data_IF_025514811124
#
_entry.id   IF_025514811124
#
_cell.length_a   1.000
_cell.length_b   1.000
_cell.length_c   1.000
_cell.angle_alpha   90.00
_cell.angle_beta   90.00
_cell.angle_gamma   90.00
#
_symmetry.space_group_name_H-M   'P 1'
#
loop_
_entity.id
_entity.type
_entity.pdbx_description
1 polymer ?
#
# COMPACT_ATOMS: atom_id res chain seq x y z
N UNK A 1 -8.48 -97.41 -24.45
CA UNK A 1 -8.88 -96.94 -25.04
C UNK A 1 -9.60 -95.75 -25.39
N UNK A 2 -9.45 -95.10 -26.77
CA UNK A 2 -9.84 -93.83 -27.04
C UNK A 2 -9.86 -92.70 -26.17
N UNK A 3 -8.80 -91.29 -26.35
CA UNK A 3 -8.66 -89.74 -27.72
C UNK A 3 -10.01 -89.34 -26.70
N UNK A 4 -9.68 -87.84 -26.18
CA UNK A 4 -8.62 -87.09 -27.87
C UNK A 4 -8.68 -85.62 -26.24
N UNK A 5 -8.14 -84.90 -26.47
CA UNK A 5 -7.05 -83.38 -27.37
C UNK A 5 -8.13 -82.44 -27.36
N UNK A 6 -8.18 -81.02 -26.57
CA UNK A 6 -7.12 -79.86 -27.95
C UNK A 6 -7.33 -78.99 -26.72
N UNK A 7 -6.28 -78.17 -26.57
CA UNK A 7 -5.90 -76.81 -27.07
C UNK A 7 -6.37 -75.83 -26.13
N UNK A 8 -5.67 -74.38 -26.11
CA UNK A 8 -4.73 -73.68 -26.76
C UNK A 8 -4.17 -72.94 -25.72
N UNK A 9 -3.02 -72.67 -25.02
CA UNK A 9 -2.14 -71.66 -25.38
C UNK A 9 -1.86 -69.98 -25.10
N UNK A 10 -1.44 -69.52 -24.31
CA UNK A 10 -0.82 -68.54 -24.85
C UNK A 10 0.55 -68.00 -24.13
N UNK A 11 1.74 -68.08 -24.21
CA UNK A 11 2.86 -67.68 -23.42
C UNK A 11 3.34 -66.24 -23.29
N UNK A 12 4.03 -65.80 -22.76
CA UNK A 12 4.71 -64.50 -22.54
C UNK A 12 5.66 -64.65 -21.04
N UNK A 13 6.87 -65.33 -21.01
CA UNK A 13 8.09 -64.68 -21.10
C UNK A 13 8.86 -63.90 -20.30
N UNK A 14 9.70 -64.73 -19.26
CA UNK A 14 10.35 -63.57 -18.42
C UNK A 14 11.40 -63.13 -18.81
N UNK A 15 11.81 -62.37 -18.52
CA UNK A 15 13.31 -61.39 -19.16
C UNK A 15 13.75 -60.10 -17.45
N UNK A 16 14.74 -60.95 -16.84
CA UNK A 16 15.34 -60.00 -15.79
C UNK A 16 16.33 -58.83 -16.41
N UNK A 17 16.14 -57.71 -15.80
CA UNK A 17 17.22 -56.56 -16.22
C UNK A 17 17.72 -55.88 -14.73
N UNK A 18 19.07 -56.52 -14.52
CA UNK A 18 20.17 -55.88 -13.63
C UNK A 18 20.49 -54.53 -13.98
N UNK A 19 20.43 -54.02 -13.48
CA UNK A 19 21.63 -52.77 -13.04
C UNK A 19 20.92 -51.36 -14.28
N UNK A 20 21.14 -50.26 -13.72
CA UNK A 20 21.66 -48.88 -13.36
C UNK A 20 21.13 -47.63 -12.69
N UNK A 21 22.12 -47.12 -11.43
CA UNK A 21 21.40 -46.20 -10.72
C UNK A 21 22.34 -45.14 -11.26
N UNK A 22 21.80 -43.95 -11.28
CA UNK A 22 22.44 -42.83 -11.61
C UNK A 22 23.01 -42.71 -10.59
N UNK A 23 24.46 -41.92 -10.75
CA UNK A 23 25.13 -41.36 -9.64
C UNK A 23 24.97 -40.33 -9.99
N UNK A 24 24.24 -39.50 -9.24
CA UNK A 24 24.28 -37.30 -9.55
C UNK A 24 25.66 -36.81 -8.62
N UNK A 25 26.37 -36.72 -9.89
CA UNK A 25 27.69 -36.23 -9.37
C UNK A 25 27.34 -34.78 -9.13
N UNK A 26 26.68 -34.05 -7.76
CA UNK A 26 26.76 -32.80 -7.88
C UNK A 26 27.94 -31.81 -7.98
N UNK A 27 28.15 -31.30 -9.20
CA UNK A 27 29.51 -30.26 -9.69
C UNK A 27 29.07 -29.56 -8.80
N UNK A 28 29.78 -28.93 -8.38
CA UNK A 28 29.84 -27.94 -6.97
C UNK A 28 30.55 -26.59 -8.45
N UNK A 29 29.02 -25.82 -8.61
CA UNK A 29 29.63 -24.54 -9.16
C UNK A 29 29.75 -23.64 -7.88
N UNK A 30 30.59 -23.27 -8.53
CA UNK A 30 32.07 -21.96 -7.83
C UNK A 30 30.87 -21.07 -7.57
N UNK A 31 30.86 -19.78 -6.61
CA UNK A 31 30.01 -18.29 -6.77
C UNK A 31 30.94 -17.76 -7.71
N UNK A 32 30.18 -16.89 -8.78
CA UNK A 32 30.60 -16.28 -9.41
C UNK A 32 30.22 -15.21 -8.69
N UNK A 33 31.34 -13.98 -7.97
CA UNK A 33 31.21 -13.28 -7.42
C UNK A 33 30.95 -12.54 -8.46
N UNK A 34 29.68 -12.17 -9.29
CA UNK A 34 29.12 -10.62 -9.62
C UNK A 34 28.96 -9.78 -8.40
N UNK A 35 29.82 -8.86 -8.17
CA UNK A 35 29.43 -8.24 -7.25
C UNK A 35 27.63 -7.61 -7.36
N UNK A 36 26.72 -8.01 -6.27
CA UNK A 36 26.07 -7.25 -6.02
C UNK A 36 25.95 -5.56 -6.51
N UNK A 37 25.28 -4.86 -7.18
CA UNK A 37 25.57 -3.68 -7.28
C UNK A 37 24.70 -2.87 -6.16
N UNK A 38 25.38 -1.85 -5.47
CA UNK A 38 24.29 -1.31 -4.41
C UNK A 38 23.41 -0.48 -5.03
N UNK A 39 22.87 -0.21 -4.39
CA UNK A 39 21.51 1.40 -4.67
C UNK A 39 21.79 2.23 -4.99
N UNK A 40 23.33 2.53 -4.86
CA UNK A 40 23.68 4.00 -5.04
C UNK A 40 24.14 3.86 -6.61
N UNK A 41 24.54 2.57 -6.80
CA UNK A 41 25.34 2.11 -8.41
C UNK A 41 24.61 2.38 -10.20
N UNK A 42 23.17 3.12 -9.54
CA UNK A 42 22.31 2.57 -10.78
C UNK A 42 22.09 4.43 -11.49
N UNK A 43 22.20 5.64 -10.54
CA UNK A 43 22.28 6.69 -10.61
C UNK A 43 22.67 7.65 -11.00
N UNK A 44 22.96 9.01 -12.02
CA UNK A 44 23.98 9.82 -11.45
C UNK A 44 23.96 10.90 -10.67
N UNK A 45 24.87 11.33 -9.65
CA UNK A 45 24.73 12.31 -8.63
C UNK A 45 24.19 13.54 -8.97
N UNK A 46 23.16 14.16 -8.37
CA UNK A 46 21.71 15.06 -8.69
C UNK A 46 23.07 16.05 -8.56
N UNK A 47 22.76 17.54 -10.01
CA UNK A 47 23.38 18.89 -10.11
C UNK A 47 22.94 19.85 -8.55
N UNK A 48 23.97 20.42 -8.84
CA UNK A 48 24.28 21.37 -7.33
C UNK A 48 22.59 22.57 -6.82
N UNK A 49 22.38 22.80 -5.84
CA UNK A 49 21.11 23.10 -5.53
C UNK A 49 21.02 24.67 -5.38
N UNK A 50 22.45 25.11 -5.96
CA UNK A 50 22.52 26.59 -6.48
C UNK A 50 21.49 27.35 -7.45
N UNK A 51 20.29 26.59 -8.45
CA UNK A 51 19.32 27.42 -9.03
C UNK A 51 18.49 27.93 -8.23
N UNK A 52 18.25 29.25 -8.28
CA UNK A 52 16.82 30.09 -7.62
C UNK A 52 15.98 30.12 -8.71
N UNK A 53 15.36 29.11 -9.13
CA UNK A 53 13.56 29.49 -10.08
C UNK A 53 12.98 29.62 -9.22
N UNK A 54 12.94 31.03 -8.54
CA UNK A 54 11.49 31.56 -7.75
C UNK A 54 10.10 30.83 -8.65
N UNK A 55 9.41 29.88 -8.64
CA UNK A 55 8.13 29.74 -8.80
C UNK A 55 7.43 30.69 -8.50
N UNK A 56 6.83 31.89 -9.59
CA UNK A 56 5.84 32.65 -9.16
C UNK A 56 4.54 32.02 -9.01
N UNK A 57 3.79 33.33 -8.51
CA UNK A 57 2.13 32.79 -7.89
C UNK A 57 2.04 31.35 -8.78
N UNK A 58 1.24 30.34 -8.17
CA UNK A 58 0.43 28.85 -8.44
C UNK A 58 -0.02 29.25 -9.75
N UNK A 59 0.92 28.23 -10.50
CA UNK A 59 0.37 28.36 -12.36
C UNK A 59 -0.22 27.10 -13.06
N UNK A 60 -1.16 26.79 -13.16
CA UNK A 60 -1.58 25.83 -14.56
C UNK A 60 -0.68 25.43 -15.48
N UNK A 61 -0.29 24.56 -15.57
CA UNK A 61 0.13 23.68 -16.80
C UNK A 61 -0.40 24.39 -17.87
N UNK A 62 -1.49 23.57 -18.14
CA UNK A 62 -2.77 23.56 -19.50
C UNK A 62 -3.93 24.05 -18.51
N UNK A 63 -4.60 24.29 -20.03
CA UNK A 63 -5.84 24.82 -19.99
C UNK A 63 -7.11 23.79 -19.38
N UNK A 64 -7.07 23.39 -18.41
CA UNK A 64 -8.31 22.22 -17.90
C UNK A 64 -9.42 22.66 -17.72
N UNK A 65 -10.34 22.11 -18.45
CA UNK A 65 -11.93 22.00 -18.29
C UNK A 65 -12.45 20.86 -17.07
N UNK A 66 -13.61 21.32 -17.02
CA UNK A 66 -13.86 20.36 -16.09
C UNK A 66 -14.96 19.13 -16.74
N UNK A 67 -14.74 17.57 -16.71
CA UNK A 67 -15.41 17.08 -17.41
C UNK A 67 -16.40 16.12 -16.55
N UNK A 68 -16.07 15.93 -15.30
CA UNK A 68 -17.19 15.54 -14.36
C UNK A 68 -17.88 16.51 -13.27
N UNK A 69 -18.99 16.26 -12.24
CA UNK A 69 -19.58 16.75 -11.63
C UNK A 69 -18.89 16.63 -10.54
N UNK A 70 -18.85 17.73 -9.53
CA UNK A 70 -18.16 17.46 -8.44
C UNK A 70 -18.87 16.30 -7.14
N UNK A 71 -18.02 15.76 -6.44
CA UNK A 71 -18.71 14.92 -5.27
C UNK A 71 -19.73 15.93 -4.37
N UNK A 72 -20.83 15.37 -4.02
CA UNK A 72 -21.93 15.93 -2.99
C UNK A 72 -21.46 15.31 -1.89
N UNK A 73 -22.32 16.23 -0.78
CA UNK A 73 -22.56 15.48 0.27
C UNK A 73 -23.48 14.17 0.36
N UNK A 74 -23.34 13.56 1.11
CA UNK A 74 -23.90 12.69 1.07
C UNK A 74 -22.88 11.05 1.96
N UNK A 75 -23.95 10.72 3.00
CA UNK A 75 -23.41 9.33 3.77
C UNK A 75 -24.09 8.05 3.21
N UNK A 76 -25.31 8.16 2.23
CA UNK A 76 -25.91 7.13 1.85
C UNK A 76 -26.92 6.77 3.09
N UNK A 77 -26.74 6.76 4.02
CA UNK A 77 -27.54 6.76 5.23
C UNK A 77 -26.68 5.18 6.22
N UNK A 78 -25.25 5.09 5.86
CA UNK A 78 -23.98 4.78 6.21
C UNK A 78 -24.11 4.84 7.71
N UNK A 79 -23.78 4.14 8.84
CA UNK A 79 -23.40 4.38 9.89
C UNK A 79 -21.78 4.49 9.62
N UNK A 80 -21.39 5.91 10.40
CA UNK A 80 -19.71 5.67 10.49
C UNK A 80 -19.70 5.75 12.13
N UNK A 81 -18.70 4.55 12.17
CA UNK A 81 -17.88 3.96 13.58
C UNK A 81 -17.43 5.47 14.32
N UNK A 82 -17.48 5.79 15.73
CA UNK A 82 -17.48 6.42 15.96
C UNK A 82 -15.69 6.35 16.22
N UNK A 83 -15.08 5.44 16.26
CA UNK A 83 -13.92 5.34 16.21
C UNK A 83 -13.26 4.36 15.27
N UNK A 84 -12.92 4.65 14.18
CA UNK A 84 -12.52 3.56 12.83
C UNK A 84 -11.12 3.34 13.55
N UNK A 85 -10.74 2.18 12.49
CA UNK A 85 -9.49 1.17 12.96
C UNK A 85 -8.16 1.73 12.92
N UNK A 86 -8.28 2.42 11.81
CA UNK A 86 -7.31 3.31 12.11
C UNK A 86 -6.44 4.43 12.96
N UNK A 87 -7.38 4.62 13.60
CA UNK A 87 -7.45 5.57 14.74
C UNK A 87 -6.72 4.63 16.62
N UNK A 88 -7.53 3.93 16.12
CA UNK A 88 -7.70 2.40 16.92
C UNK A 88 -6.21 1.52 17.27
N UNK A 89 -5.57 0.90 16.35
CA UNK A 89 -4.64 0.84 16.00
C UNK A 89 -3.31 1.32 16.43
N UNK A 90 -3.46 2.61 15.83
CA UNK A 90 -2.49 3.37 15.84
C UNK A 90 -2.62 4.31 17.53
N UNK A 91 -3.55 3.98 18.00
CA UNK A 91 -3.71 4.10 19.52
C UNK A 91 -3.35 5.89 19.94
N UNK A 92 -4.38 6.71 19.18
CA UNK A 92 -3.81 8.02 18.70
C UNK A 92 -4.54 8.68 20.58
N UNK A 93 -5.36 8.32 21.55
CA UNK A 93 -5.62 8.33 22.33
C UNK A 93 -4.49 9.02 23.49
N UNK A 94 -3.59 8.00 23.13
CA UNK A 94 -2.48 7.48 24.11
C UNK A 94 -0.97 8.38 23.53
N UNK A 95 -1.03 8.75 22.19
CA UNK A 95 -0.54 9.35 21.77
C UNK A 95 -0.35 10.67 21.47
N UNK A 96 -1.37 11.08 21.88
CA UNK A 96 -2.03 12.55 22.33
C UNK A 96 -1.42 12.97 23.95
N UNK A 97 -1.47 12.17 24.76
CA UNK A 97 -0.34 12.75 25.89
C UNK A 97 0.77 13.20 25.40
N UNK A 98 1.41 12.85 24.47
CA UNK A 98 3.04 13.65 24.44
C UNK A 98 2.64 14.33 23.34
N UNK A 99 1.88 14.72 22.30
CA UNK A 99 2.11 15.63 21.54
C UNK A 99 0.20 15.57 20.71
N UNK A 100 -0.08 16.58 20.05
CA UNK A 100 -1.38 16.77 19.20
C UNK A 100 -1.79 17.55 17.82
N UNK A 101 -0.16 17.84 17.35
CA UNK A 101 -0.11 18.66 16.57
C UNK A 101 0.42 20.36 16.79
N UNK A 102 -0.06 21.00 17.77
CA UNK A 102 0.49 22.27 17.96
C UNK A 102 1.68 22.79 17.67
N UNK A 103 1.15 23.89 16.92
CA UNK A 103 2.73 24.65 16.14
C UNK A 103 2.93 24.01 14.62
N UNK A 104 2.41 23.11 14.73
CA UNK A 104 2.73 22.26 13.15
C UNK A 104 1.66 22.83 12.18
N UNK A 105 1.93 23.03 10.93
CA UNK A 105 1.73 22.99 9.39
C UNK A 105 1.63 22.22 8.75
N UNK A 106 0.48 21.35 8.37
CA UNK A 106 1.24 20.40 7.53
C UNK A 106 0.51 20.62 6.15
N UNK A 107 1.63 20.38 4.95
CA UNK A 107 0.87 20.90 3.51
C UNK A 107 0.51 19.60 3.04
N UNK A 108 -0.82 19.62 2.15
CA UNK A 108 -1.94 18.65 1.76
C UNK A 108 -1.45 19.13 0.35
N UNK A 109 -0.48 18.40 -0.82
CA UNK A 109 -0.47 18.51 -2.09
C UNK A 109 -1.16 17.49 -2.98
N UNK A 110 -2.70 18.07 -3.28
CA UNK A 110 -3.46 16.85 -3.41
C UNK A 110 -4.83 17.03 -4.61
N UNK A 111 -6.20 17.28 -4.39
CA UNK A 111 -7.27 17.37 -4.93
C UNK A 111 -7.48 18.63 -4.84
N UNK A 112 -7.22 19.34 -3.53
CA UNK A 112 -7.72 20.55 -2.60
C UNK A 112 -8.19 20.12 -1.46
N UNK A 113 -8.26 20.86 -0.73
CA UNK A 113 -9.79 21.02 0.56
C UNK A 113 -10.69 21.61 0.61
N UNK A 114 -11.28 21.11 0.80
CA UNK A 114 -13.01 21.62 1.28
C UNK A 114 -12.95 22.22 2.48
N UNK A 115 -13.56 23.32 2.62
CA UNK A 115 -13.84 23.82 4.28
C UNK A 115 -14.95 23.28 5.01
N UNK A 116 -14.33 22.53 6.35
CA UNK A 116 -15.17 22.00 6.86
C UNK A 116 -15.04 22.39 8.69
N UNK A 117 -16.40 22.01 9.24
CA UNK A 117 -16.33 22.28 10.93
C UNK A 117 -15.30 21.83 11.44
N UNK A 118 -14.76 20.32 11.17
CA UNK A 118 -14.19 19.81 11.75
C UNK A 118 -12.12 20.23 11.57
N UNK A 119 -12.09 21.05 10.62
CA UNK A 119 -11.11 22.12 10.35
C UNK A 119 -11.49 23.71 10.89
N UNK A 120 -12.17 24.18 11.17
CA UNK A 120 -12.03 25.30 11.45
C UNK A 120 -11.07 26.28 11.70
N UNK A 121 -10.85 27.86 11.07
CA UNK A 121 -9.77 28.01 11.64
C UNK A 121 -8.14 27.46 11.07
N UNK A 122 -8.09 26.17 11.33
CA UNK A 122 -7.37 25.43 10.45
C UNK A 122 -6.82 24.95 9.57
N UNK A 123 -7.60 25.85 8.51
CA UNK A 123 -7.73 25.39 6.23
C UNK A 123 -6.77 26.23 6.67
N UNK A 124 -5.88 26.91 5.55
CA UNK A 124 -5.54 27.91 4.73
C UNK A 124 -5.39 27.28 3.50
N UNK A 125 -4.91 28.29 2.63
CA UNK A 125 -4.60 28.12 0.72
C UNK A 125 -3.08 28.03 0.65
N UNK A 126 -2.91 27.01 0.41
CA UNK A 126 -1.61 26.90 -0.09
C UNK A 126 -1.47 27.77 -1.93
N UNK A 127 -2.28 27.10 -2.47
CA UNK A 127 -2.76 27.31 -4.27
C UNK A 127 -3.13 26.07 -5.00
N UNK A 128 -3.24 26.99 -6.57
CA UNK A 128 -4.40 26.17 -7.06
C UNK A 128 -3.56 25.92 -8.84
N UNK A 129 -3.19 24.64 -9.49
CA UNK A 129 -2.65 24.27 -10.43
C UNK A 129 -3.18 23.50 -11.44
N UNK A 130 -5.24 24.23 -11.23
CA UNK A 130 -5.90 23.40 -11.75
C UNK A 130 -6.85 24.25 -12.59
N UNK A 131 -7.09 25.48 -11.93
CA UNK A 131 -7.92 26.47 -12.36
C UNK A 131 -7.16 28.28 -11.04
N UNK A 132 -7.04 29.15 -12.41
CA UNK A 132 -6.81 30.07 -12.18
C UNK A 132 -7.37 30.73 -10.93
N UNK A 133 -7.13 31.77 -10.15
CA UNK A 133 -7.99 32.31 -9.26
C UNK A 133 -8.66 31.88 -8.51
N UNK A 134 -7.82 30.43 -8.00
CA UNK A 134 -8.22 29.64 -6.61
C UNK A 134 -6.96 29.39 -5.54
N UNK A 135 -7.17 28.98 -4.57
CA UNK A 135 -5.98 28.43 -4.05
C UNK A 135 -5.67 27.91 -3.31
N UNK A 136 -6.31 26.40 -3.85
CA UNK A 136 -6.90 25.03 -3.19
C UNK A 136 -7.61 24.88 -2.01
N UNK A 137 -8.34 25.80 -1.69
CA UNK A 137 -9.32 25.42 -0.50
C UNK A 137 -11.18 24.68 -1.58
N UNK A 138 -11.19 24.54 -2.55
CA UNK A 138 -11.84 23.68 -3.39
C UNK A 138 -11.28 22.76 -3.61
N UNK A 139 -12.20 21.28 -3.08
CA UNK A 139 -11.94 19.87 -3.74
C UNK A 139 -12.94 19.78 -4.37
N UNK A 140 -13.35 19.60 -5.15
CA UNK A 140 -14.37 18.96 -6.50
C UNK A 140 -14.01 17.24 -6.59
N UNK A 141 -12.92 16.34 -6.68
CA UNK A 141 -12.90 15.15 -6.15
C UNK A 141 -13.05 14.64 -5.22
N UNK A 142 -12.53 15.64 -4.01
CA UNK A 142 -13.13 14.73 -2.59
C UNK A 142 -11.86 14.15 -1.78
N UNK A 143 -10.63 13.73 -2.70
CA UNK A 143 -10.15 13.00 -1.98
C UNK A 143 -8.97 13.70 -1.32
N UNK A 144 -8.75 15.42 -1.26
CA UNK A 144 -7.79 15.87 -0.75
C UNK A 144 -8.66 16.30 0.46
N UNK A 145 -9.52 16.26 0.67
CA UNK A 145 -10.62 17.08 2.16
C UNK A 145 -10.62 15.76 2.61
N UNK A 146 -10.58 14.45 2.16
CA UNK A 146 -11.05 12.72 2.97
C UNK A 146 -9.35 12.41 3.53
N UNK A 147 -7.89 13.08 2.92
CA UNK A 147 -6.74 13.22 3.42
C UNK A 147 -6.50 14.41 4.56
N UNK A 148 -6.85 15.26 4.43
CA UNK A 148 -7.00 16.52 5.04
C UNK A 148 -7.30 16.16 6.28
N UNK A 149 -9.01 15.36 6.70
CA UNK A 149 -9.13 14.54 7.53
C UNK A 149 -8.39 13.21 8.45
N UNK A 150 -7.87 12.46 7.78
CA UNK A 150 -7.09 11.82 8.25
C UNK A 150 -5.65 12.55 8.86
N UNK A 151 -5.50 13.64 9.29
CA UNK A 151 -4.20 13.99 9.10
C UNK A 151 -4.89 15.06 10.53
N UNK A 152 -5.69 16.16 10.28
CA UNK A 152 -5.81 16.83 11.18
C UNK A 152 -7.31 17.29 11.67
N UNK A 153 -8.18 16.74 11.31
CA UNK A 153 -9.79 16.56 11.83
C UNK A 153 -9.69 16.64 13.80
N UNK A 154 -10.24 17.82 14.00
CA UNK A 154 -10.54 17.51 15.21
C UNK A 154 -12.06 18.04 15.29
N UNK A 155 -12.51 17.61 16.62
CA UNK A 155 -14.13 17.10 17.32
C UNK A 155 -13.94 18.36 18.33
N UNK A 156 -14.66 19.45 18.05
CA UNK A 156 -14.59 20.06 19.61
C UNK A 156 -16.31 20.00 19.69
N UNK A 157 -17.01 19.33 19.01
CA UNK A 157 -19.12 19.31 19.70
C UNK A 157 -19.65 18.44 18.85
N UNK A 158 -18.82 17.10 17.87
CA UNK A 158 -19.80 16.17 17.47
C UNK A 158 -19.53 14.76 18.26
N UNK A 159 -20.58 14.02 18.51
CA UNK A 159 -20.79 12.29 19.37
C UNK A 159 -20.08 11.47 18.25
N UNK A 160 -19.64 11.73 17.08
CA UNK A 160 -18.81 10.78 16.27
C UNK A 160 -17.67 10.23 16.91
N UNK A 161 -16.83 10.90 17.79
CA UNK A 161 -15.31 10.10 17.68
C UNK A 161 -14.60 10.46 17.14
N UNK A 162 -14.18 10.46 15.64
CA UNK A 162 -13.57 10.45 15.00
C UNK A 162 -12.24 11.97 14.75
N UNK A 163 -11.21 11.38 15.06
CA UNK A 163 -10.23 12.68 14.95
C UNK A 163 -9.23 12.32 13.82
N UNK A 164 -8.39 13.01 13.38
CA UNK A 164 -7.52 12.86 12.54
C UNK A 164 -5.96 12.98 13.57
N UNK A 165 -4.74 12.66 13.03
CA UNK A 165 -3.43 11.66 13.46
C UNK A 165 -3.04 13.28 14.59
N UNK A 166 -2.95 14.53 14.30
CA UNK A 166 -2.43 15.87 14.33
C UNK A 166 -3.89 16.96 14.39
N UNK A 167 -4.60 16.42 15.52
CA UNK A 167 -6.23 17.60 15.68
C UNK A 167 -5.45 18.98 15.91
N UNK A 168 -4.69 19.20 16.38
CA UNK A 168 -4.45 20.38 16.87
C UNK A 168 -3.21 21.34 15.74
N UNK A 169 -2.76 20.53 14.46
CA UNK A 169 -2.32 20.76 13.37
C UNK A 169 -3.30 21.80 12.41
N UNK A 170 -2.20 22.53 11.62
CA UNK A 170 -2.67 23.35 10.64
C UNK A 170 -2.82 22.26 9.31
N UNK A 171 -3.60 22.61 8.22
CA UNK A 171 -3.28 22.49 7.22
C UNK A 171 -3.60 23.62 5.75
N UNK A 172 -2.58 23.54 5.19
CA UNK A 172 -2.34 24.04 4.01
C UNK A 172 -2.35 23.32 2.41
N UNK A 173 -3.31 23.81 2.29
CA UNK A 173 -4.00 22.83 0.96
C UNK A 173 -3.13 23.68 -0.49
N UNK A 174 -3.32 22.44 -1.13
CA UNK A 174 -2.71 22.49 -2.39
C UNK A 174 -3.69 21.31 -3.31
N UNK A 175 -4.37 22.04 -4.32
CA UNK A 175 -4.90 21.81 -5.67
C UNK A 175 -3.64 21.54 -6.34
N UNK A 176 -2.90 20.26 -6.84
CA UNK A 176 -2.11 20.01 -7.34
C UNK A 176 -2.61 18.99 -8.67
N UNK A 177 -3.38 17.59 -8.50
CA UNK A 177 -4.00 16.97 -8.74
C UNK A 177 -5.59 17.27 -9.21
N UNK A 178 -6.51 17.01 -10.56
CA UNK A 178 -7.96 16.72 -9.79
C UNK A 178 -8.33 15.79 -11.57
N UNK A 179 -8.71 14.50 -11.43
CA UNK A 179 -8.94 13.64 -12.46
C UNK A 179 -10.33 13.83 -13.08
N UNK A 180 -11.06 14.98 -12.38
CA UNK A 180 -12.51 15.55 -13.25
C UNK A 180 -11.95 16.83 -13.94
N UNK A 181 -10.63 17.55 -14.07
CA UNK A 181 -10.47 18.23 -15.28
C UNK A 181 -9.75 17.78 -15.40
N UNK A 182 -9.50 18.42 -17.10
CA UNK A 182 -8.80 17.36 -18.12
C UNK A 182 -8.54 18.77 -19.50
N UNK A 183 -7.61 18.71 -19.64
CA UNK A 183 -6.85 19.72 -21.12
C UNK A 183 -6.47 18.02 -22.21
N UNK A 184 -6.91 18.67 -23.55
CA UNK A 184 -6.14 18.17 -24.52
C UNK A 184 -4.13 18.51 -24.89
N UNK A 185 -3.54 17.49 -24.62
CA UNK A 185 -2.65 18.08 -24.81
C UNK A 185 -2.42 18.22 -26.40
N UNK A 186 -1.93 19.30 -26.25
CA UNK A 186 -1.25 20.26 -28.11
C UNK A 186 -0.81 19.19 -28.85
N UNK A 187 0.78 18.09 -28.08
CA UNK A 187 1.26 17.69 -29.29
C UNK A 187 1.16 16.06 -29.56
N UNK A 188 0.20 15.60 -28.34
CA UNK A 188 -0.24 13.93 -28.47
C UNK A 188 -1.32 14.09 -28.88
N UNK A 189 -2.21 14.94 -28.91
CA UNK A 189 -4.12 15.12 -29.16
C UNK A 189 -4.74 14.10 -27.97
N UNK A 190 -3.81 13.41 -26.78
CA UNK A 190 -4.58 12.89 -26.08
C UNK A 190 -5.25 13.74 -24.78
N UNK A 191 -6.34 13.68 -24.89
CA UNK A 191 -6.91 13.94 -23.27
C UNK A 191 -6.08 13.91 -22.09
N UNK A 192 -5.30 14.59 -21.07
CA UNK A 192 -4.48 14.42 -19.81
C UNK A 192 -5.73 15.18 -18.36
N UNK A 193 -5.78 14.37 -17.64
CA UNK A 193 -6.15 15.17 -16.49
C UNK A 193 -4.87 15.64 -15.59
N UNK A 194 -5.46 16.91 -14.79
CA UNK A 194 -4.51 17.85 -13.88
C UNK A 194 -3.94 16.80 -12.98
N UNK A 195 -2.52 16.94 -13.05
CA UNK A 195 -1.67 16.61 -12.16
C UNK A 195 -0.45 16.39 -13.24
N UNK A 196 0.51 17.25 -12.93
CA UNK A 196 1.94 17.03 -14.02
C UNK A 196 3.22 17.40 -12.95
N UNK A 197 3.88 16.53 -13.30
CA UNK A 197 5.52 16.23 -12.31
C UNK A 197 6.14 18.27 -12.24
N UNK A 198 5.69 18.97 -13.30
CA UNK A 198 6.36 20.28 -12.88
C UNK A 198 5.44 21.24 -12.22
N UNK A 199 3.94 20.88 -12.29
CA UNK A 199 3.08 21.44 -11.13
C UNK A 199 3.16 21.00 -9.88
N UNK A 200 3.61 19.88 -9.70
CA UNK A 200 4.32 18.89 -8.74
C UNK A 200 5.45 19.61 -7.92
N UNK A 201 6.67 20.09 -8.60
CA UNK A 201 7.55 20.49 -8.40
C UNK A 201 6.95 22.29 -7.76
N UNK A 202 6.07 22.87 -8.15
CA UNK A 202 5.81 24.23 -7.71
C UNK A 202 5.22 23.84 -6.86
N UNK A 203 4.54 23.17 -6.39
CA UNK A 203 4.10 23.00 -4.86
C UNK A 203 4.59 22.63 -3.84
N UNK A 204 5.48 22.27 -4.15
CA UNK A 204 6.51 21.27 -3.61
C UNK A 204 7.38 22.64 -2.94
N UNK A 205 7.89 23.32 -3.83
CA UNK A 205 8.45 24.53 -3.84
C UNK A 205 7.71 25.42 -2.87
N UNK A 206 6.91 25.70 -3.25
CA UNK A 206 5.84 26.87 -2.13
C UNK A 206 5.54 26.46 -0.90
N UNK A 207 5.11 25.30 -0.40
CA UNK A 207 4.94 24.63 0.61
C UNK A 207 6.44 24.67 1.19
N UNK A 208 7.51 24.33 0.73
CA UNK A 208 8.80 24.51 1.34
C UNK A 208 9.01 25.98 1.61
N UNK A 209 8.63 26.74 0.96
CA UNK A 209 9.14 28.09 0.85
C UNK A 209 8.15 29.12 2.26
N UNK A 210 7.15 28.07 2.24
CA UNK A 210 6.26 28.91 3.87
C UNK A 210 7.13 28.48 4.64
N UNK A 211 7.22 29.52 5.81
CA UNK A 211 7.79 29.11 7.27
C UNK A 211 7.37 28.21 8.60
N UNK A 212 6.00 28.11 8.33
CA UNK A 212 5.02 27.39 9.36
C UNK A 212 4.79 26.06 8.97
N UNK A 213 5.12 25.78 7.57
CA UNK A 213 5.08 24.35 6.90
C UNK A 213 6.04 23.64 7.91
N UNK A 214 5.75 22.18 8.40
CA UNK A 214 6.58 21.48 8.75
C UNK A 214 6.63 19.95 7.86
N UNK A 215 5.83 19.06 7.74
CA UNK A 215 5.67 18.31 7.12
C UNK A 215 5.05 18.83 5.66
N UNK A 216 5.04 17.85 4.36
CA UNK A 216 4.21 17.62 3.12
C UNK A 216 3.97 16.75 2.82
N UNK A 217 2.53 16.31 2.60
CA UNK A 217 2.20 14.75 2.47
C UNK A 217 1.66 15.30 0.78
N UNK A 218 1.88 14.36 0.22
CA UNK A 218 2.08 13.70 -1.47
C UNK A 218 1.33 12.64 -1.67
N UNK A 219 0.05 13.09 -1.86
CA UNK A 219 -1.35 11.75 -2.20
C UNK A 219 -0.96 11.16 -3.58
N UNK A 220 -0.06 11.79 -4.33
CA UNK A 220 -0.27 11.38 -5.89
C UNK A 220 0.78 11.10 -6.07
N UNK A 221 1.31 9.44 -7.05
CA UNK A 221 2.37 9.17 -7.89
C UNK A 221 1.78 9.09 -8.91
N UNK A 222 2.83 9.13 -9.93
CA UNK A 222 2.42 8.84 -11.43
C UNK A 222 4.22 7.69 -11.56
N UNK A 223 3.06 6.41 -11.84
CA UNK A 223 4.01 5.32 -12.27
C UNK A 223 4.62 5.09 -13.65
N UNK A 224 5.35 4.70 -14.29
CA UNK A 224 5.86 4.33 -15.31
C UNK A 224 6.76 3.21 -15.27
N UNK A 225 7.16 2.23 -16.25
CA UNK A 225 8.22 1.09 -16.78
C UNK A 225 9.65 2.35 -16.10
N UNK A 226 10.49 1.18 -15.63
CA UNK A 226 11.90 2.04 -15.24
C UNK A 226 12.57 2.82 -16.62
N UNK A 227 13.14 4.03 -16.45
CA UNK A 227 13.76 4.96 -17.61
C UNK A 227 12.10 5.63 -18.67
N UNK A 228 11.01 5.39 -18.53
CA UNK A 228 10.21 5.55 -19.28
C UNK A 228 9.36 7.45 -18.45
N UNK A 229 9.53 7.54 -17.45
CA UNK A 229 9.13 8.84 -17.02
C UNK A 229 10.01 10.05 -17.09
N UNK A 230 9.56 11.14 -17.78
CA UNK A 230 10.05 12.09 -18.39
C UNK A 230 11.21 12.98 -17.22
N UNK A 231 11.78 13.89 -17.73
CA UNK A 231 13.37 14.41 -16.95
C UNK A 231 12.29 14.59 -15.95
N UNK A 232 13.26 14.19 -14.37
CA UNK A 232 12.68 14.45 -13.36
C UNK A 232 13.55 15.46 -12.66
N UNK A 233 14.63 16.05 -12.87
CA UNK A 233 15.64 16.56 -12.56
C UNK A 233 14.86 17.97 -11.34
N UNK A 234 14.64 19.31 -12.04
CA UNK A 234 13.41 19.65 -11.20
C UNK A 234 12.59 18.94 -9.94
N UNK A 235 12.31 17.96 -10.32
CA UNK A 235 11.01 17.89 -9.26
C UNK A 235 12.20 17.45 -8.13
N UNK A 236 13.16 16.16 -8.84
CA UNK A 236 14.04 16.16 -7.40
C UNK A 236 14.77 16.83 -6.44
N UNK A 237 15.54 18.03 -7.58
CA UNK A 237 16.27 19.21 -6.81
C UNK A 237 15.10 19.96 -5.94
N UNK A 238 14.07 19.86 -6.31
CA UNK A 238 13.09 20.42 -5.43
C UNK A 238 12.77 19.94 -4.09
N UNK A 239 12.78 18.45 -4.42
CA UNK A 239 12.38 17.94 -3.18
C UNK A 239 13.62 18.09 -2.13
N UNK A 240 14.97 17.69 -2.56
CA UNK A 240 16.33 17.46 -2.25
C UNK A 240 15.97 19.09 -1.23
N UNK A 241 15.72 20.33 -2.04
CA UNK A 241 15.74 21.57 -1.72
C UNK A 241 14.98 21.63 -0.09
N UNK A 242 13.40 21.01 -0.46
CA UNK A 242 12.60 21.15 0.57
C UNK A 242 13.14 20.38 1.84
N UNK A 243 14.15 19.32 1.96
CA UNK A 243 14.08 18.06 3.02
C UNK A 243 15.70 19.33 3.48
N UNK A 244 16.35 18.93 2.50
CA UNK A 244 18.01 19.24 2.45
C UNK A 244 18.18 20.90 3.24
N UNK A 245 17.49 22.00 2.90
CA UNK A 245 17.62 23.26 2.81
C UNK A 245 16.68 24.14 4.06
N UNK A 246 15.28 23.34 3.55
CA UNK A 246 14.42 23.81 4.33
C UNK A 246 13.41 23.35 5.58
N UNK A 247 14.43 21.84 5.54
CA UNK A 247 13.93 21.10 7.06
C UNK A 247 12.39 20.67 7.03
N UNK A 248 12.25 20.44 5.88
CA UNK A 248 10.79 19.52 5.65
C UNK A 248 10.38 18.27 5.53
N UNK A 249 9.77 17.57 6.27
CA UNK A 249 9.69 16.45 5.94
C UNK A 249 8.63 15.70 4.91
N UNK A 250 9.09 15.00 3.62
CA UNK A 250 8.28 14.86 2.96
C UNK A 250 7.34 13.43 2.57
N UNK A 251 6.27 13.20 3.00
CA UNK A 251 5.80 11.83 3.18
C UNK A 251 5.14 11.73 1.65
N UNK A 252 5.40 10.72 1.52
CA UNK A 252 4.89 10.08 -0.31
C UNK A 252 3.92 9.04 -0.10
N UNK A 253 2.51 8.96 -0.80
CA UNK A 253 2.08 7.64 -1.11
C UNK A 253 3.15 6.94 -1.90
N UNK A 254 2.86 5.15 -2.05
CA UNK A 254 3.95 4.46 -2.07
C UNK A 254 3.93 3.64 -3.76
N UNK A 255 1.46 4.20 -4.43
CA UNK A 255 1.13 4.10 -5.39
C UNK A 255 0.46 2.53 -5.57
N UNK A 256 -0.82 2.66 -6.29
CA UNK A 256 -1.96 2.33 -5.97
C UNK A 256 -1.43 1.31 -7.11
N UNK A 257 -2.04 -0.45 -7.68
CA UNK A 257 -2.21 -1.17 -8.53
C UNK A 257 -3.89 -0.54 -9.18
N UNK A 258 -4.16 -0.60 -10.09
CA UNK A 258 -5.58 -0.98 -10.42
C UNK A 258 -5.42 -2.21 -11.32
N UNK A 259 -6.17 -3.17 -10.26
CA UNK A 259 -6.52 -4.44 -10.47
C UNK A 259 -7.44 -4.74 -11.73
N UNK A 260 -7.29 -5.69 -12.90
CA UNK A 260 -7.89 -5.36 -13.92
C UNK A 260 -7.78 -4.91 -15.19
N UNK A 261 -6.89 -3.46 -14.72
CA UNK A 261 -6.78 -2.55 -15.83
C UNK A 261 -5.33 -2.88 -16.47
N UNK A 262 -5.28 -3.28 -17.46
CA UNK A 262 -4.40 -3.15 -18.51
C UNK A 262 -3.28 -1.67 -18.70
N UNK A 263 -4.11 -0.93 -18.80
CA UNK A 263 -3.81 0.36 -19.49
C UNK A 263 -3.06 1.06 -18.08
N UNK A 264 -3.05 1.05 -16.94
CA UNK A 264 -2.72 1.63 -15.79
C UNK A 264 -1.11 1.59 -15.96
N UNK A 265 -0.30 2.44 -15.79
CA UNK A 265 1.16 2.48 -15.82
C UNK A 265 1.93 1.92 -14.29
N UNK A 266 1.11 2.03 -12.97
CA UNK A 266 1.25 1.62 -11.77
C UNK A 266 0.75 0.05 -11.75
N UNK A 267 1.66 -1.09 -12.37
CA UNK A 267 1.99 -2.10 -12.26
C UNK A 267 2.60 -2.72 -10.99
N UNK A 268 2.33 -3.91 -10.22
CA UNK A 268 3.04 -4.67 -8.99
C UNK A 268 4.44 -4.92 -9.30
N UNK A 269 5.45 -4.45 -8.55
CA UNK A 269 6.79 -5.21 -8.81
C UNK A 269 7.00 -6.28 -7.94
N UNK A 270 6.54 -7.43 -7.99
CA UNK A 270 6.26 -8.87 -8.05
C UNK A 270 7.64 -9.74 -7.61
N UNK A 271 8.74 -8.57 -8.00
CA UNK A 271 10.12 -9.35 -8.00
C UNK A 271 11.02 -8.77 -6.75
N UNK A 272 10.89 -9.23 -5.28
CA UNK A 272 12.20 -8.33 -4.20
C UNK A 272 13.58 -8.19 -4.99
N UNK A 273 14.09 -7.16 -5.33
CA UNK A 273 15.24 -6.39 -5.06
C UNK A 273 15.59 -5.87 -6.77
N UNK A 274 14.10 -5.86 -7.24
CA UNK A 274 13.76 -5.75 -8.70
C UNK A 274 12.71 -4.94 -9.10
N UNK A 275 12.78 -3.48 -9.34
CA UNK A 275 11.17 -2.79 -9.81
C UNK A 275 11.68 -2.66 -11.33
N UNK A 276 10.82 -3.15 -11.77
CA UNK A 276 9.79 -2.96 -13.02
C UNK A 276 9.23 -1.80 -13.76
N UNK A 277 8.52 -1.17 -12.56
CA UNK A 277 7.80 0.02 -12.58
C UNK A 277 8.32 1.12 -11.49
N UNK A 278 8.39 2.30 -11.52
CA UNK A 278 8.88 3.27 -10.62
C UNK A 278 7.84 3.92 -10.34
N UNK A 279 7.28 4.93 -9.40
CA UNK A 279 6.38 5.25 -8.60
C UNK A 279 7.08 6.87 -8.32
N UNK A 280 6.16 7.99 -9.00
CA UNK A 280 7.58 9.24 -8.41
C UNK A 280 6.38 10.55 -8.13
N UNK A 281 6.84 10.97 -6.75
CA UNK A 281 8.16 11.46 -6.29
C UNK A 281 8.57 10.04 -5.07
N UNK A 282 7.62 8.98 -4.68
CA UNK A 282 7.88 7.98 -4.14
C UNK A 282 9.60 7.51 -3.99
N UNK A 283 10.08 7.26 -5.39
CA UNK A 283 11.13 6.93 -5.39
C UNK A 283 12.58 7.46 -5.43
N UNK A 284 12.22 9.14 -4.43
CA UNK A 284 13.36 9.57 -4.26
C UNK A 284 13.59 9.43 -2.96
N UNK A 285 13.45 7.96 -2.68
CA UNK A 285 13.91 7.51 -1.63
C UNK A 285 14.72 8.22 0.32
N UNK A 286 15.48 8.42 -0.57
CA UNK A 286 16.53 9.21 0.69
C UNK A 286 15.77 10.44 0.96
N UNK A 287 15.16 11.46 0.10
CA UNK A 287 14.34 12.62 0.28
C UNK A 287 13.14 12.60 0.31
N UNK A 288 12.45 11.70 0.72
CA UNK A 288 11.17 11.37 1.19
C UNK A 288 10.59 10.16 1.90
N UNK A 289 9.96 10.27 2.44
CA UNK A 289 9.43 8.83 3.24
C UNK A 289 8.13 8.46 2.42
N UNK A 290 8.14 7.01 1.95
CA UNK A 290 7.47 6.26 1.35
C UNK A 290 6.57 5.69 2.13
N UNK A 291 5.15 5.94 1.64
CA UNK A 291 4.17 5.33 2.51
C UNK A 291 3.48 3.70 1.65
N UNK A 292 3.47 2.46 2.60
CA UNK A 292 2.74 1.80 2.25
C UNK A 292 1.24 1.59 2.58
N UNK A 293 0.32 0.45 2.20
CA UNK A 293 -0.62 0.02 2.67
C UNK A 293 -0.80 -0.54 3.48
N UNK A 294 -1.55 -0.77 4.75
CA UNK A 294 -1.81 -2.57 5.18
C UNK A 294 -3.59 -1.98 5.17
N UNK A 295 -3.74 -3.41 5.99
CA UNK A 295 -5.29 -3.43 5.79
C UNK A 295 -5.98 -3.84 6.85
N UNK A 296 -6.98 -3.82 7.66
CA UNK A 296 -7.51 -3.82 8.89
C UNK A 296 -6.85 -4.97 9.91
N UNK A 297 -6.55 -6.44 9.13
CA UNK A 297 -5.84 -7.60 9.48
C UNK A 297 -4.24 -6.96 9.61
N UNK A 298 -3.43 -6.01 9.49
CA UNK A 298 -2.42 -5.87 9.53
C UNK A 298 -1.36 -6.35 8.54
N UNK A 299 -2.06 -6.98 7.65
CA UNK A 299 -1.50 -7.29 6.33
C UNK A 299 -1.14 -6.81 5.13
N UNK A 300 -0.25 -6.65 4.30
CA UNK A 300 -0.33 -5.88 3.34
C UNK A 300 -1.41 -5.73 2.36
N UNK A 301 -1.92 -4.12 1.68
CA UNK A 301 -2.88 -4.11 1.02
C UNK A 301 -2.41 -4.55 -0.10
N UNK A 302 -3.19 -5.50 -1.16
CA UNK A 302 -2.76 -5.86 -2.29
C UNK A 302 -2.60 -5.27 -3.51
N UNK A 303 -3.13 -3.76 -3.55
CA UNK A 303 -2.94 -2.87 -4.45
C UNK A 303 -1.66 -1.78 -4.13
N UNK A 304 -1.12 -2.05 -2.92
CA UNK A 304 0.39 -1.18 -2.76
C UNK A 304 1.19 -1.80 -3.07
N UNK A 305 1.85 -0.77 -4.17
CA UNK A 305 2.73 -1.14 -4.86
C UNK A 305 4.27 -1.28 -4.15
N UNK A 306 4.98 -2.35 -4.64
CA UNK A 306 6.41 -2.67 -3.75
C UNK A 306 7.59 -2.25 -4.10
N UNK A 307 8.00 -1.64 -3.44
CA UNK A 307 9.69 -1.16 -4.35
C UNK A 307 10.64 -1.23 -3.29
N UNK A 308 12.03 -1.09 -3.67
CA UNK A 308 13.12 -0.49 -3.08
C UNK A 308 13.52 0.75 -2.27
N UNK A 309 12.23 1.35 -2.50
CA UNK A 309 11.63 2.77 -1.95
C UNK A 309 10.40 2.96 -1.50
N UNK A 310 9.87 1.69 -0.71
CA UNK A 310 9.12 1.82 0.59
C UNK A 310 9.87 1.74 1.83
N UNK A 311 9.37 2.83 2.58
CA UNK A 311 10.31 3.05 3.39
C UNK A 311 9.56 2.44 5.04
N UNK A 312 7.92 2.64 4.87
CA UNK A 312 6.96 2.63 6.24
C UNK A 312 5.77 2.38 5.47
N UNK A 313 4.75 1.94 6.47
CA UNK A 313 3.36 1.90 5.84
C UNK A 313 2.31 2.31 7.02
N UNK A 314 0.86 2.51 6.64
CA UNK A 314 0.23 3.17 7.57
C UNK A 314 -1.37 2.46 7.41
N UNK A 315 -2.39 2.49 8.03
CA UNK A 315 -3.86 2.19 7.66
C UNK A 315 -3.77 2.39 6.51
N UNK A 316 -4.87 1.74 5.34
CA UNK A 316 -5.02 1.96 3.80
C UNK A 316 -6.17 1.31 2.93
N UNK A 317 -6.99 0.86 4.14
CA UNK A 317 -8.04 0.20 4.12
C UNK A 317 -9.20 0.82 5.08
N UNK A 318 -10.39 0.33 4.43
CA UNK A 318 -11.76 0.91 5.78
C UNK A 318 -11.79 2.56 5.94
N UNK A 319 -11.18 2.98 5.13
CA UNK A 319 -10.84 4.07 5.67
C UNK A 319 -12.09 5.34 5.90
N UNK A 320 -12.10 5.79 7.58
CA UNK A 320 -12.95 6.88 7.62
C UNK A 320 -12.36 8.42 7.74
N UNK A 321 -13.45 9.29 7.12
CA UNK A 321 -12.78 10.62 7.55
C UNK A 321 -13.91 11.67 7.08
N UNK A 322 -13.68 12.98 6.73
CA UNK A 322 -14.87 14.06 6.35
C UNK A 322 -15.14 13.68 5.39
N UNK A 323 -16.12 13.74 5.34
CA UNK A 323 -17.50 14.26 4.16
C UNK A 323 -16.79 14.89 2.84
N UNK A 324 -16.38 14.44 1.97
CA UNK A 324 -15.49 16.21 1.19
C UNK A 324 -16.62 17.12 0.11
N UNK A 325 -18.19 16.27 0.35
CA UNK A 325 -18.89 17.43 -0.27
C UNK A 325 -18.48 18.70 0.11
N UNK A 326 -18.58 19.64 -0.65
CA UNK A 326 -19.33 20.90 -0.62
C UNK A 326 -19.97 21.58 0.39
N UNK A 327 -19.58 21.45 1.58
CA UNK A 327 -20.82 22.32 2.75
C UNK A 327 -21.28 21.36 3.27
N UNK A 328 -20.84 19.96 3.62
CA UNK A 328 -20.36 18.88 4.33
C UNK A 328 -20.30 19.02 5.76
N UNK A 329 -20.95 18.54 6.25
CA UNK A 329 -20.54 19.00 8.06
C UNK A 329 -20.26 17.42 8.88
N UNK A 330 -20.76 16.51 8.04
CA UNK A 330 -20.32 14.95 8.08
C UNK A 330 -18.96 14.34 8.05
N UNK A 331 -19.05 12.96 8.60
CA UNK A 331 -17.99 12.13 8.03
C UNK A 331 -18.20 11.28 7.14
N UNK A 332 -17.46 10.49 6.32
CA UNK A 332 -17.52 8.70 4.97
C UNK A 332 -16.55 8.57 5.33
N UNK A 333 -16.96 7.08 4.76
CA UNK A 333 -16.25 5.85 4.76
C UNK A 333 -16.57 5.05 3.67
N UNK A 334 -17.25 5.67 2.78
CA UNK A 334 -17.45 5.93 1.36
C UNK A 334 -17.02 6.31 0.38
N UNK A 335 -16.63 6.27 -1.00
CA UNK A 335 -16.62 6.90 -1.52
C UNK A 335 -17.85 6.66 -3.28
N UNK A 336 -18.45 7.21 -3.99
CA UNK A 336 -18.29 6.69 -5.54
C UNK A 336 -17.46 6.55 -6.51
N UNK A 337 -17.84 5.21 -6.78
CA UNK A 337 -16.48 5.21 -8.08
C UNK A 337 -17.12 5.67 -9.60
N UNK A 338 -16.88 5.53 -10.54
CA UNK A 338 -17.22 5.59 -11.78
C UNK A 338 -18.80 5.69 -12.17
N UNK A 339 -19.28 4.36 -11.67
CA UNK A 339 -20.37 3.66 -12.32
C UNK A 339 -21.70 4.37 -11.24
N UNK A 340 -21.45 4.98 -9.94
CA UNK A 340 -21.99 6.25 -8.74
C UNK A 340 -22.02 4.30 -7.78
N UNK A 341 -21.35 3.49 -7.61
CA UNK A 341 -21.49 2.71 -6.93
C UNK A 341 -20.53 2.86 -5.46
N UNK A 342 -21.37 2.97 -4.50
CA UNK A 342 -20.71 2.85 -3.37
C UNK A 342 -19.44 2.25 -3.20
N UNK A 343 -17.85 2.42 -2.84
CA UNK A 343 -16.86 1.52 -2.29
C UNK A 343 -16.05 1.86 -1.35
N UNK A 344 -15.48 1.66 -1.22
CA UNK A 344 -14.83 1.61 0.94
C UNK A 344 -13.41 2.50 0.13
N UNK A 345 -13.05 3.45 0.92
CA UNK A 345 -12.30 4.59 0.89
C UNK A 345 -11.16 3.92 1.34
N UNK A 346 -9.98 3.96 0.40
CA UNK A 346 -9.06 2.68 0.28
C UNK A 346 -7.60 3.33 -0.91
N UNK A 347 -6.37 2.96 -0.48
CA UNK A 347 -5.41 3.57 -0.93
C UNK A 347 -4.26 3.88 0.04
N UNK A 348 -2.83 3.75 -0.63
CA UNK A 348 -1.74 4.36 -0.46
C UNK A 348 -1.83 5.99 -0.27
N UNK A 349 -2.34 6.54 -0.80
CA UNK A 349 -3.02 8.00 -0.60
C UNK A 349 -3.38 8.34 0.71
N UNK A 350 -4.21 7.42 1.37
CA UNK A 350 -5.07 7.44 2.58
C UNK A 350 -4.06 6.88 3.43
N UNK A 351 -2.86 6.24 3.31
CA UNK A 351 -1.86 5.71 4.41
C UNK A 351 -1.07 6.37 4.70
N UNK A 352 -0.23 7.05 3.39
CA UNK A 352 0.64 8.63 3.68
C UNK A 352 0.10 9.58 4.78
N UNK A 353 -1.36 9.51 4.61
CA UNK A 353 -1.59 11.11 5.65
C UNK A 353 -1.78 10.83 7.16
N UNK A 354 -1.43 9.69 7.49
CA UNK A 354 -1.36 8.76 8.59
C UNK A 354 0.09 8.95 9.28
N UNK A 355 1.03 8.84 8.47
CA UNK A 355 2.26 8.58 8.56
C UNK A 355 2.67 10.16 8.90
N UNK A 356 2.38 11.13 7.96
CA UNK A 356 2.19 12.88 7.85
C UNK A 356 1.86 13.23 9.24
N UNK A 357 0.60 12.54 9.68
CA UNK A 357 -0.06 13.09 11.05
C UNK A 357 1.30 13.06 12.23
N UNK A 358 1.87 11.69 12.36
CA UNK A 358 2.18 11.33 13.44
C UNK A 358 3.74 12.19 13.28
N UNK A 359 4.31 12.45 12.18
CA UNK A 359 5.66 12.69 11.17
C UNK A 359 5.25 14.64 12.45
N UNK A 360 3.99 15.08 12.15
CA UNK A 360 3.42 16.64 12.92
C UNK A 360 3.64 16.10 14.17
N UNK A 361 3.36 15.36 14.82
CA UNK A 361 3.51 14.59 16.52
C UNK A 361 4.96 14.77 16.95
N UNK A 362 5.57 13.88 16.11
CA UNK A 362 6.93 14.10 16.45
C UNK A 362 7.85 15.42 16.14
N UNK A 363 7.57 16.02 15.08
CA UNK A 363 7.98 17.54 14.98
C UNK A 363 7.46 18.24 15.97
N UNK A 364 6.32 18.37 16.72
CA UNK A 364 6.33 19.27 18.22
C UNK A 364 6.59 18.78 18.82
N UNK A 365 7.12 17.26 19.64
CA UNK A 365 7.47 16.61 20.72
C UNK A 365 8.95 16.92 20.71
N UNK A 366 9.85 17.26 19.11
CA UNK A 366 10.78 17.11 19.35
C UNK A 366 11.73 17.52 18.36
N UNK A 367 11.44 19.09 18.49
CA UNK A 367 11.31 20.74 17.36
C UNK A 367 12.81 20.54 16.71
N UNK A 368 13.67 19.74 17.32
CA UNK A 368 14.96 20.19 17.09
C UNK A 368 15.51 19.17 15.96
N UNK A 369 14.86 17.98 15.43
CA UNK A 369 15.06 16.85 15.18
C UNK A 369 14.96 18.13 13.47
N UNK A 370 16.33 17.62 12.68
CA UNK A 370 16.29 17.66 11.12
C UNK A 370 14.49 16.24 10.50
N UNK A 371 14.29 16.86 9.37
CA UNK A 371 13.92 16.06 8.29
C UNK A 371 14.07 14.43 8.41
N UNK A 372 15.37 14.93 7.97
CA UNK A 372 16.18 13.21 7.82
C UNK A 372 16.05 12.30 9.53
N UNK A 373 16.17 12.89 10.31
CA UNK A 373 16.45 12.55 11.74
C UNK A 373 14.47 12.03 12.31
N UNK A 374 13.56 12.84 11.86
CA UNK A 374 12.21 12.31 12.08
C UNK A 374 11.92 11.19 10.76
N UNK A 375 12.02 11.22 9.89
CA UNK A 375 11.78 10.10 8.70
C UNK A 375 12.74 9.06 9.22
N UNK A 376 14.26 9.12 10.10
CA UNK A 376 14.93 7.86 10.22
C UNK A 376 14.23 7.29 11.96
N UNK A 377 13.50 8.09 12.80
CA UNK A 377 13.22 7.92 13.99
C UNK A 377 11.55 7.29 13.25
N UNK A 378 10.39 7.71 12.55
CA UNK A 378 9.48 6.93 12.25
C UNK A 378 10.26 5.71 11.93
N UNK A 379 11.11 5.56 10.75
CA UNK A 379 11.31 4.21 10.48
C UNK A 379 11.91 3.17 11.44
N UNK A 380 12.47 3.66 12.62
CA UNK A 380 13.34 2.48 13.56
C UNK A 380 12.23 2.44 14.47
N UNK A 381 11.56 3.16 14.76
CA UNK A 381 9.95 2.99 15.63
C UNK A 381 8.98 1.93 15.50
N UNK A 382 8.97 2.05 13.68
CA UNK A 382 7.99 1.37 13.36
C UNK A 382 7.96 -0.29 14.03
N UNK A 383 6.46 -0.76 13.29
CA UNK A 383 6.20 -2.49 13.63
C UNK A 383 7.19 -3.28 12.86
N UNK A 384 7.97 -3.45 12.92
CA UNK A 384 9.24 -4.19 11.90
C UNK A 384 8.26 -5.78 11.00
N UNK A 385 8.30 -6.06 9.95
CA UNK A 385 8.26 -7.10 9.66
C UNK A 385 9.18 -8.09 9.93
N UNK A 386 8.72 -9.21 10.08
CA UNK A 386 9.98 -10.25 9.74
C UNK A 386 11.04 -10.63 8.38
N UNK A 387 10.87 -9.36 7.92
CA UNK A 387 12.07 -8.72 6.54
C UNK A 387 13.65 -8.74 7.47
N UNK A 388 14.82 -9.22 6.21
CA UNK A 388 15.71 -9.09 7.08
C UNK A 388 16.05 -7.79 7.34
N UNK A 389 16.62 -7.46 8.14
CA UNK A 389 17.08 -5.80 9.14
C UNK A 389 15.27 -5.19 9.51
N UNK A 390 14.61 -5.98 9.47
CA UNK A 390 13.03 -5.41 10.15
C UNK A 390 12.80 -4.86 8.72
N UNK A 391 12.72 -5.30 7.63
CA UNK A 391 12.29 -4.22 6.39
C UNK A 391 12.06 -5.59 5.88
N UNK A 392 10.95 -5.12 4.86
CA UNK A 392 10.48 -5.48 3.47
C UNK A 392 10.30 -4.98 2.33
N UNK A 393 10.12 -5.48 0.83
CA UNK A 393 9.47 -4.21 -0.10
C UNK A 393 8.15 -4.18 -0.60
N UNK A 394 7.52 -4.26 0.09
CA UNK A 394 5.62 -3.81 0.71
C UNK A 394 5.52 -2.91 1.44
N UNK A 395 5.98 -3.19 2.48
CA UNK A 395 5.69 -2.04 3.90
C UNK A 395 7.05 -1.60 4.21
N UNK A 396 8.37 -1.45 4.07
CA UNK A 396 9.55 -1.05 4.36
C UNK A 396 9.57 -1.63 5.49
N UNK A 397 9.76 -0.65 7.02
CA UNK A 397 10.32 -0.82 8.10
C UNK A 397 9.03 -1.17 8.79
N UNK A 398 7.81 -1.33 8.31
CA UNK A 398 6.53 -1.49 8.73
C UNK A 398 5.55 -0.57 9.08
N UNK A 399 4.31 -0.75 9.73
CA UNK A 399 3.80 0.12 9.85
C UNK A 399 4.12 1.26 11.20
N UNK A 400 3.43 2.49 11.01
CA UNK A 400 4.02 3.18 11.76
C UNK A 400 3.10 2.74 13.24
N UNK A 401 4.36 3.48 14.39
CA UNK A 401 3.74 3.44 15.35
C UNK A 401 4.00 5.13 16.47
N UNK A 402 2.79 5.19 16.53
CA UNK A 402 2.86 6.81 17.22
C UNK A 402 3.49 6.81 18.87
N UNK A 403 3.28 5.55 19.38
CA UNK A 403 3.59 5.86 20.59
C UNK A 403 5.15 5.41 20.91
N UNK A 404 6.17 4.51 19.97
CA UNK A 404 6.91 4.24 20.02
C UNK A 404 7.59 5.74 19.54
N UNK A 405 7.44 6.19 18.27
CA UNK A 405 7.88 7.39 17.34
C UNK A 405 7.82 8.14 19.07
N UNK A 406 6.78 8.43 19.68
CA UNK A 406 6.98 9.80 20.56
C UNK A 406 7.65 9.71 21.89
N UNK A 407 7.67 7.93 22.13
CA UNK A 407 8.39 7.89 23.55
C UNK A 407 9.82 7.33 23.52
N UNK A 408 10.23 6.66 22.58
CA UNK A 408 11.74 6.09 22.37
C UNK A 408 12.55 6.87 22.44
N UNK A 409 13.39 6.45 22.98
CA UNK A 409 14.85 6.96 23.04
C UNK A 409 15.84 6.45 22.06
N UNK A 410 16.45 7.15 21.22
CA UNK A 410 17.35 6.30 20.05
C UNK A 410 18.65 7.03 20.33
N UNK A 411 19.76 5.93 20.08
CA UNK A 411 21.38 6.30 20.65
C UNK A 411 21.69 7.44 19.85
N UNK A 412 21.43 7.01 18.57
CA UNK A 412 21.69 8.59 17.31
C UNK A 412 21.71 10.41 18.00
N UNK A 413 20.09 10.37 18.58
CA UNK A 413 19.34 11.52 18.79
C UNK A 413 19.91 11.92 20.54
N UNK A 414 20.37 10.91 21.25
CA UNK A 414 20.82 10.95 22.39
C UNK A 414 22.57 11.35 22.43
N UNK A 415 23.11 11.28 21.58
CA UNK A 415 24.67 10.89 21.37
C UNK A 415 25.72 10.05 21.33
N UNK A 416 24.84 8.82 21.51
CA UNK A 416 25.03 8.08 21.93
C UNK A 416 25.78 6.82 20.66
N UNK A 417 26.52 6.70 20.24
CA UNK A 417 27.33 5.54 19.63
C UNK A 417 26.23 4.07 19.84
N UNK A 418 25.86 3.94 18.66
CA UNK A 418 24.66 2.67 18.46
C UNK A 418 25.46 1.72 18.76
N UNK A 419 25.27 0.39 19.58
CA UNK A 419 25.78 -0.58 19.96
C UNK A 419 25.85 -1.34 18.88
N UNK A 420 27.18 -2.15 18.05
CA UNK A 420 27.14 -2.94 17.08
C UNK A 420 25.93 -3.62 17.07
N UNK A 421 24.97 -3.97 16.38
CA UNK A 421 23.73 -5.03 16.33
C UNK A 421 24.95 -6.52 16.85
N UNK A 422 24.51 -6.86 17.84
CA UNK A 422 24.93 -8.11 18.44
C UNK A 422 23.92 -9.20 17.49
N UNK A 423 24.45 -10.05 16.57
CA UNK A 423 23.43 -11.30 16.27
C UNK A 423 23.43 -11.99 17.30
N UNK A 424 22.26 -11.90 18.50
CA UNK A 424 21.60 -12.69 19.17
C UNK A 424 20.98 -13.58 17.76
N UNK A 425 21.70 -15.04 17.45
CA UNK A 425 20.91 -15.98 16.80
C UNK A 425 19.99 -16.35 18.10
N UNK A 426 18.94 -16.02 18.25
CA UNK A 426 17.95 -16.86 19.14
C UNK A 426 17.49 -17.68 17.88
N UNK A 427 17.60 -19.08 18.43
CA UNK A 427 17.43 -19.88 17.71
C UNK A 427 15.69 -19.41 17.47
N UNK A 428 15.37 -19.65 16.09
CA UNK A 428 14.33 -19.47 16.08
C UNK A 428 13.66 -20.90 15.93
N UNK A 429 12.89 -20.95 16.47
CA UNK A 429 11.93 -22.10 16.47
C UNK A 429 12.01 -22.51 14.81
N UNK A 430 12.49 -23.53 14.26
CA UNK A 430 11.93 -23.94 12.78
C UNK A 430 10.34 -23.45 12.67
N UNK A 431 10.45 -22.92 11.51
CA UNK A 431 8.85 -22.71 10.70
C UNK A 431 8.18 -24.33 11.48
N UNK A 432 7.11 -24.04 12.61
CA UNK A 432 6.17 -25.86 12.59
C UNK A 432 6.22 -25.70 11.29
N UNK A 433 7.04 -27.00 10.79
CA UNK A 433 6.67 -27.43 9.50
C UNK A 433 5.49 -28.33 9.73
N UNK A 434 4.39 -27.54 8.57
CA UNK A 434 3.18 -28.28 8.09
C UNK A 434 3.25 -29.71 8.41
N UNK A 435 2.83 -30.61 9.54
CA UNK A 435 2.39 -31.57 9.99
C UNK A 435 1.59 -32.35 8.58
N UNK A 436 2.06 -32.56 7.56
CA UNK A 436 0.74 -33.24 6.65
C UNK A 436 0.18 -34.81 7.22
N UNK A 437 0.78 -35.35 8.20
CA UNK A 437 0.27 -36.64 8.66
C UNK A 437 -1.37 -36.83 9.13
N UNK A 438 -1.95 -35.67 9.73
CA UNK A 438 -3.06 -35.67 10.44
C UNK A 438 -3.83 -35.40 9.00
N UNK A 439 -3.72 -34.74 7.75
CA UNK A 439 -3.96 -33.90 6.51
C UNK A 439 -4.12 -35.64 5.30
N UNK A 440 -3.43 -36.10 5.66
CA UNK A 440 -3.13 -37.60 5.28
C UNK A 440 -3.45 -39.11 5.87
N UNK A 441 -3.37 -39.16 6.79
CA UNK A 441 -4.36 -39.94 7.90
C UNK A 441 -5.97 -39.89 7.51
N UNK A 442 -6.36 -37.82 7.44
CA UNK A 442 -7.80 -37.70 7.41
C UNK A 442 -8.33 -38.40 5.79
N UNK A 443 -7.30 -38.10 4.78
CA UNK A 443 -7.94 -38.09 3.37
C UNK A 443 -7.73 -39.69 3.42
N UNK A 444 -6.90 -40.39 3.90
CA UNK A 444 -7.02 -42.33 3.75
C UNK A 444 -7.72 -42.73 4.35
N UNK A 445 -8.13 -42.24 5.47
CA UNK A 445 -9.57 -42.69 6.30
C UNK A 445 -11.03 -42.54 5.08
N UNK A 446 -10.91 -41.51 5.26
CA UNK A 446 -12.49 -41.20 4.28
C UNK A 446 -12.07 -41.74 2.92
N UNK A 447 -11.04 -42.09 2.20
CA UNK A 447 -11.20 -43.04 0.91
C UNK A 447 -11.23 -44.49 1.13
N UNK A 448 -10.71 -44.75 2.44
CA UNK A 448 -11.10 -46.42 2.89
C UNK A 448 -11.64 -46.69 3.06
N UNK A 449 -12.75 -45.30 3.95
CA UNK A 449 -14.08 -45.77 4.16
C UNK A 449 -15.08 -45.71 3.35
N UNK A 450 -15.11 -44.65 2.08
CA UNK A 450 -15.60 -44.70 1.15
C UNK A 450 -15.39 -46.15 -0.14
N UNK A 451 -14.35 -46.86 -0.30
CA UNK A 451 -14.09 -47.62 -0.94
C UNK A 451 -14.62 -49.22 0.02
N UNK A 452 -14.56 -49.21 1.24
CA UNK A 452 -15.45 -49.93 1.69
C UNK A 452 -17.07 -49.92 1.61
N UNK A 453 -17.80 -49.05 1.55
CA UNK A 453 -18.92 -48.43 1.29
C UNK A 453 -19.37 -49.04 -0.10
N UNK A 454 -18.30 -48.62 -0.95
CA UNK A 454 -18.41 -48.49 -2.27
C UNK A 454 -18.60 -50.34 -2.37
N UNK A 455 -17.72 -51.06 -2.17
CA UNK A 455 -17.31 -52.70 -1.97
C UNK A 455 -18.70 -53.37 -1.12
N UNK A 456 -19.34 -52.73 -0.31
CA UNK A 456 -20.60 -53.00 0.18
C UNK A 456 -21.81 -53.03 -0.50
N UNK A 457 -21.91 -51.93 -0.75
CA UNK A 457 -22.81 -51.69 -1.63
C UNK A 457 -22.58 -52.19 -3.13
N UNK A 458 -22.26 -52.29 -3.73
CA UNK A 458 -21.82 -53.73 -5.01
C UNK A 458 -21.71 -55.15 -4.51
N UNK A 459 -21.46 -55.62 -3.22
CA UNK A 459 -21.78 -57.16 -3.38
C UNK A 459 -23.79 -56.91 -2.42
N UNK A 460 -23.96 -56.24 -2.05
CA UNK A 460 -25.40 -56.20 -1.59
C UNK A 460 -26.28 -56.03 -2.69
N UNK A 461 -25.98 -55.14 -3.79
CA UNK A 461 -26.51 -54.90 -5.39
C UNK A 461 -26.26 -56.02 -5.80
N UNK A 462 -24.98 -56.73 -6.40
CA UNK A 462 -24.87 -58.72 -6.82
C UNK A 462 -26.00 -59.71 -6.64
N UNK A 463 -25.84 -59.53 -4.78
CA UNK A 463 -26.69 -60.59 -4.17
C UNK A 463 -28.03 -60.50 -4.32
N UNK A 464 -28.21 -59.10 -4.11
CA UNK A 464 -30.07 -58.88 -4.51
C UNK A 464 -30.32 -58.64 -5.94
N UNK A 465 -29.67 -59.01 -7.15
CA UNK A 465 -29.42 -59.10 -8.34
C UNK A 465 -29.77 -60.63 -9.15
N UNK A 466 -28.93 -61.66 -8.14
CA UNK A 466 -28.74 -62.64 -8.44
C UNK A 466 -30.49 -63.25 -7.47
N UNK A 467 -30.60 -63.11 -6.35
CA UNK A 467 -32.51 -63.31 -5.80
C UNK A 467 -33.52 -63.05 -6.93
N UNK A 468 -33.56 -61.70 -7.77
CA UNK A 468 -34.20 -61.49 -8.79
C UNK A 468 -34.35 -62.20 -9.99
N UNK A 469 -33.07 -62.67 -10.03
CA UNK A 469 -32.51 -63.62 -11.49
C UNK A 469 -33.04 -65.11 -11.24
N UNK A 470 -33.39 -65.40 -9.65
CA UNK A 470 -34.00 -66.51 -9.41
C UNK A 470 -35.47 -66.61 -9.34
N UNK A 471 -36.08 -65.29 -8.88
CA UNK A 471 -37.40 -65.11 -9.13
C UNK A 471 -37.90 -65.09 -10.45
N UNK A 472 -37.50 -64.34 -11.72
CA UNK A 472 -37.84 -64.16 -12.35
C UNK A 472 -37.44 -65.80 -13.21
N UNK A 473 -36.73 -66.65 -13.05
CA UNK A 473 -36.57 -67.53 -13.40
C UNK A 473 -37.87 -68.71 -13.37
N UNK A 474 -37.90 -68.16 -12.16
CA UNK A 474 -39.12 -69.82 -11.60
C UNK A 474 -40.62 -69.28 -11.89
N UNK A 475 -40.85 -67.89 -12.77
CA UNK A 475 -42.03 -67.27 -13.32
C UNK A 475 -42.47 -67.70 -15.16
N UNK A 476 -41.07 -67.72 -15.57
CA UNK A 476 -40.98 -68.62 -16.88
C UNK A 476 -42.12 -70.16 -17.12
N UNK A 477 -43.38 -69.91 -17.56
CA UNK A 477 -44.00 -70.84 -18.13
C UNK A 477 -43.22 -71.81 -18.76
N UNK A 478 -43.47 -73.14 -19.11
CA UNK A 478 -42.77 -73.71 -20.05
C UNK A 478 -44.18 -74.10 -21.26
N UNK A 479 -44.18 -73.55 -22.59
CA UNK A 479 -45.14 -73.96 -23.59
C UNK A 479 -44.22 -75.02 -24.05
#
# INVERSE_FOLDING_TARGET
MRRSRRAAALTGVVAAMLAITPVWVAQAQQPSTSAAAQPDDVFPKPPDPGAPAGFAAATKDMPYEQKQNCIVPGNNGLTVEPRPWGQMVLQFEKAWRFATGKKQKVAVIDTGVNPHPRLKGRLEGGGDYVQDGRNGTEDCNGHGTLVAGIIAADNDDSTEGFKGVAPDAKILAFRQTDPFWKAKDARTGQERSAGRLDTLAQAIRRAADDPEVTVINISETICGPVGSLADQTTLRGTVRYAVKTKNKVIVVAAGNTSEGDESSSCKQNNSPGRANVVASPAFFDDDVLTVGAVTFEGERANFSIGGPWVDIAGPGTRITSLDPGKGATKLANRMLDNSGKPTEIQGTSFAAPYVAGVAALVRERYPNLSAYQVMSRLQQTAQHPAGKGGRDFYLGYGMVDPIAALTAVLPEEAGVTPVPPVRDTMPLNPPLEKDWTPIVVALAGAGGGLGLLLLTLFIVHTVQRDKKGEEESALRPLH
#
